data_IF_200343984285
#
_entry.id   IF_200343984285
#
_cell.length_a   1.000
_cell.length_b   1.000
_cell.length_c   1.000
_cell.angle_alpha   90.00
_cell.angle_beta   90.00
_cell.angle_gamma   90.00
#
_symmetry.space_group_name_H-M   'P 1'
#
loop_
_entity.id
_entity.type
_entity.pdbx_description
1 polymer ?
#
# COMPACT_ATOMS: atom_id res chain seq x y z
N UNK A 1 17.38 -8.18 -23.10
CA UNK A 1 17.51 -8.97 -21.65
C UNK A 1 16.58 -9.43 -21.44
N UNK A 2 16.18 -10.77 -21.44
CA UNK A 2 14.62 -11.22 -21.64
C UNK A 2 14.69 -11.82 -20.03
N UNK A 3 13.97 -11.96 -19.43
CA UNK A 3 13.16 -13.02 -18.80
C UNK A 3 14.88 -13.83 -18.14
N UNK A 4 15.17 -13.75 -17.21
CA UNK A 4 16.47 -14.71 -16.66
C UNK A 4 17.51 -14.00 -15.75
N UNK A 5 17.22 -13.04 -14.52
CA UNK A 5 17.69 -13.48 -13.39
C UNK A 5 17.73 -14.05 -12.16
N UNK A 6 16.01 -13.86 -11.74
CA UNK A 6 15.68 -14.62 -10.37
C UNK A 6 15.89 -16.27 -10.84
N UNK A 7 16.04 -16.28 -12.21
CA UNK A 7 15.85 -18.27 -11.72
C UNK A 7 17.42 -18.34 -11.58
N UNK A 8 18.93 -17.95 -12.17
CA UNK A 8 19.74 -17.86 -11.47
C UNK A 8 20.07 -17.76 -9.70
N UNK A 9 19.35 -16.86 -9.41
CA UNK A 9 19.25 -17.23 -7.83
C UNK A 9 18.03 -18.22 -7.45
N UNK A 10 17.37 -19.15 -7.82
CA UNK A 10 16.96 -20.37 -7.65
C UNK A 10 15.15 -19.94 -7.39
N UNK A 11 14.95 -18.73 -8.08
CA UNK A 11 13.20 -18.06 -7.98
C UNK A 11 12.62 -18.29 -9.08
N UNK A 12 11.66 -19.25 -9.27
CA UNK A 12 10.74 -19.21 -10.13
C UNK A 12 10.28 -17.80 -10.99
N UNK A 13 10.39 -17.94 -12.37
CA UNK A 13 9.96 -16.23 -12.88
C UNK A 13 8.49 -15.85 -13.50
N UNK A 14 8.08 -17.79 -13.67
CA UNK A 14 6.85 -18.19 -13.38
C UNK A 14 6.28 -17.59 -11.95
N UNK A 15 6.58 -17.17 -11.00
CA UNK A 15 5.67 -17.19 -10.14
C UNK A 15 5.68 -16.15 -8.95
N UNK A 16 5.96 -14.95 -10.27
CA UNK A 16 6.39 -13.77 -8.89
C UNK A 16 5.51 -12.95 -8.61
N UNK A 17 5.70 -12.94 -7.32
CA UNK A 17 4.67 -11.81 -6.02
C UNK A 17 4.86 -10.76 -5.76
N UNK A 18 4.66 -9.61 -6.48
CA UNK A 18 4.84 -8.01 -5.97
C UNK A 18 3.98 -7.73 -4.47
N UNK A 19 4.85 -6.96 -3.43
CA UNK A 19 4.24 -7.32 -2.11
C UNK A 19 4.75 -5.40 -1.93
N UNK A 20 4.05 -4.59 -1.56
CA UNK A 20 3.86 -2.85 -1.64
C UNK A 20 3.13 -2.44 -0.18
N UNK A 21 3.68 -1.92 0.88
CA UNK A 21 2.79 -0.82 1.71
C UNK A 21 2.81 0.62 1.65
N UNK A 22 1.27 1.02 1.59
CA UNK A 22 1.48 2.46 1.41
C UNK A 22 1.53 3.08 -0.08
N UNK A 23 2.42 3.69 -0.31
CA UNK A 23 2.56 3.96 -1.70
C UNK A 23 3.46 2.86 -2.39
N UNK A 24 3.92 2.06 -1.76
CA UNK A 24 4.77 1.13 -2.56
C UNK A 24 3.32 0.43 -2.92
N UNK A 25 1.96 -0.12 -2.09
CA UNK A 25 1.24 -0.92 -2.77
C UNK A 25 0.09 0.02 -3.76
N UNK A 26 0.22 1.52 -3.48
CA UNK A 26 -0.17 2.36 -4.91
C UNK A 26 0.65 2.22 -5.61
N UNK A 27 1.75 2.09 -5.94
CA UNK A 27 2.80 1.56 -7.05
C UNK A 27 2.40 0.33 -8.18
N UNK A 28 2.51 -0.30 -6.94
CA UNK A 28 1.31 -1.90 -7.54
C UNK A 28 0.17 -1.42 -8.21
N UNK A 29 -0.82 -0.75 -7.53
CA UNK A 29 -2.13 -0.63 -8.43
C UNK A 29 -1.64 0.36 -9.91
N UNK A 30 -0.83 1.04 -9.80
CA UNK A 30 -0.14 2.00 -10.99
C UNK A 30 0.13 0.93 -12.10
N UNK A 31 1.00 -0.19 -11.68
CA UNK A 31 1.64 -1.01 -12.27
C UNK A 31 0.44 -2.13 -13.20
N UNK A 32 -1.00 -2.20 -12.31
CA UNK A 32 -2.01 -3.00 -12.75
C UNK A 32 -2.99 -2.44 -13.36
N UNK A 33 -2.61 -0.90 -13.51
CA UNK A 33 -3.71 0.03 -14.05
C UNK A 33 -3.48 -0.04 -15.55
N UNK A 34 -2.17 0.51 -15.84
CA UNK A 34 -1.60 0.56 -17.16
C UNK A 34 -1.14 -0.67 -17.96
N UNK A 35 0.00 -0.59 -18.91
CA UNK A 35 0.40 -1.69 -19.63
C UNK A 35 1.95 -2.06 -19.18
N UNK A 36 2.65 -1.06 -18.49
CA UNK A 36 3.82 -1.40 -18.32
C UNK A 36 4.17 -2.29 -17.02
N UNK A 37 3.11 -3.23 -16.16
CA UNK A 37 3.41 -3.98 -15.49
C UNK A 37 3.04 -5.56 -15.98
N UNK A 38 2.50 -5.42 -17.21
CA UNK A 38 1.51 -6.76 -17.90
C UNK A 38 2.63 -7.54 -17.62
N UNK A 39 2.24 -8.84 -17.35
CA UNK A 39 3.13 -10.17 -17.04
C UNK A 39 4.46 -10.24 -16.82
N UNK A 40 4.67 -8.82 -15.72
CA UNK A 40 5.82 -8.85 -15.14
C UNK A 40 5.52 -9.95 -13.69
N UNK A 41 4.43 -10.15 -13.46
CA UNK A 41 4.15 -10.90 -11.98
C UNK A 41 2.66 -11.23 -12.12
N UNK A 42 2.53 -12.27 -11.02
CA UNK A 42 1.43 -13.45 -10.62
C UNK A 42 0.65 -13.41 -9.68
N UNK A 43 1.21 -12.50 -8.53
CA UNK A 43 0.19 -11.96 -7.57
C UNK A 43 0.79 -10.13 -6.91
N UNK A 44 -0.35 -10.18 -6.32
CA UNK A 44 -0.13 -9.18 -5.68
C UNK A 44 -0.23 -9.12 -3.80
N UNK A 45 0.04 -8.45 -3.50
CA UNK A 45 0.29 -8.41 -1.94
C UNK A 45 -0.23 -6.72 -1.98
N UNK A 46 -1.29 -5.73 -1.38
CA UNK A 46 -1.86 -4.57 -1.31
C UNK A 46 -1.85 -4.06 0.31
N UNK A 47 -1.06 -3.59 0.74
CA UNK A 47 -0.78 -3.45 2.15
C UNK A 47 -1.25 -1.61 2.35
N UNK A 48 -2.37 -1.34 2.96
CA UNK A 48 -2.75 0.23 3.53
C UNK A 48 -2.61 0.57 1.72
N UNK A 49 -3.67 0.50 0.86
CA UNK A 49 -3.13 1.61 -0.28
C UNK A 49 -3.96 2.83 0.39
N UNK A 50 -2.94 3.33 -0.22
CA UNK A 50 -4.03 5.21 0.08
C UNK A 50 -4.89 5.48 -0.93
N UNK A 51 -5.64 4.60 -1.56
CA UNK A 51 -6.49 4.38 -2.63
C UNK A 51 -7.82 5.38 -2.62
N UNK A 52 -7.83 6.60 -1.57
CA UNK A 52 -8.50 7.76 -1.35
C UNK A 52 -7.78 9.05 -2.30
N UNK A 53 -6.62 8.70 -2.32
CA UNK A 53 -6.03 9.86 -3.06
C UNK A 53 -5.72 9.37 -5.07
N UNK A 54 -6.53 10.41 -5.21
CA UNK A 54 -5.52 10.45 -7.04
C UNK A 54 -4.69 10.91 -7.39
N UNK A 55 -4.00 9.93 -8.36
CA UNK A 55 -2.82 10.66 -8.76
C UNK A 55 -3.34 12.00 -9.52
N UNK A 56 -1.86 12.94 -9.70
CA UNK A 56 -1.93 13.82 -10.56
C UNK A 56 -2.31 13.97 -12.06
N UNK A 57 -3.16 14.86 -12.50
CA UNK A 57 -2.94 15.13 -14.06
C UNK A 57 -1.60 15.27 -14.05
N UNK A 58 -1.69 15.30 -15.59
CA UNK A 58 -0.13 15.55 -16.59
C UNK A 58 -0.43 16.96 -16.48
N UNK A 59 -1.18 17.73 -16.29
CA UNK A 59 -1.11 19.52 -16.16
C UNK A 59 -0.48 19.74 -14.77
N UNK A 60 -1.60 19.14 -13.78
CA UNK A 60 -0.80 19.63 -12.34
C UNK A 60 0.52 19.28 -11.91
N UNK A 61 1.01 17.84 -12.63
CA UNK A 61 2.31 17.44 -12.52
C UNK A 61 2.84 18.84 -13.49
N UNK A 62 2.93 19.31 -14.02
CA UNK A 62 4.10 20.35 -15.38
C UNK A 62 3.59 21.55 -14.52
N UNK A 63 2.37 22.24 -13.80
CA UNK A 63 2.39 23.22 -12.97
C UNK A 63 3.06 22.90 -11.41
N UNK A 64 3.60 21.96 -11.16
CA UNK A 64 4.51 21.27 -10.15
C UNK A 64 5.97 21.43 -10.18
N UNK A 65 6.23 20.93 -11.50
CA UNK A 65 7.45 20.93 -12.16
C UNK A 65 7.77 22.42 -11.86
N UNK A 66 6.91 23.29 -12.69
CA UNK A 66 7.16 24.95 -12.81
C UNK A 66 7.72 25.86 -11.27
N UNK A 67 7.39 25.49 -10.84
CA UNK A 67 6.83 25.64 -9.28
C UNK A 67 8.43 25.62 -8.45
N UNK A 68 8.91 24.25 -9.05
CA UNK A 68 10.00 23.61 -8.16
C UNK A 68 11.40 24.38 -9.14
N UNK A 69 10.84 24.53 -10.27
CA UNK A 69 12.21 25.04 -10.80
C UNK A 69 12.15 26.37 -10.49
N UNK A 70 10.88 27.29 -10.63
CA UNK A 70 11.29 28.79 -9.99
C UNK A 70 11.52 29.01 -8.84
N UNK A 71 11.79 27.78 -7.98
CA UNK A 71 12.43 27.69 -6.39
C UNK A 71 14.27 27.97 -6.82
N UNK A 72 14.28 26.76 -7.76
CA UNK A 72 16.24 26.77 -8.20
C UNK A 72 16.47 28.14 -8.94
N UNK A 73 15.10 28.58 -9.82
CA UNK A 73 15.58 29.82 -10.68
C UNK A 73 16.23 29.22 -11.83
N UNK A 74 16.12 27.90 -12.60
CA UNK A 74 16.57 27.01 -13.47
C UNK A 74 15.50 26.64 -14.67
N UNK A 75 16.26 26.72 -15.51
CA UNK A 75 15.80 25.60 -16.60
C UNK A 75 15.73 24.39 -16.10
N UNK A 76 14.83 23.08 -16.88
CA UNK A 76 14.82 22.31 -16.91
C UNK A 76 16.19 21.32 -17.35
N UNK A 77 16.66 21.85 -18.13
CA UNK A 77 17.76 21.41 -18.53
C UNK A 77 19.25 21.55 -17.48
N UNK A 78 18.70 21.85 -16.91
CA UNK A 78 19.86 22.34 -15.61
C UNK A 78 20.06 21.40 -14.63
N UNK A 79 18.83 20.74 -14.41
CA UNK A 79 18.61 19.91 -13.12
C UNK A 79 19.80 18.64 -13.02
N UNK A 80 20.49 18.17 -14.09
CA UNK A 80 21.24 17.08 -13.65
C UNK A 80 22.51 18.16 -13.69
N UNK A 81 22.69 19.55 -13.41
CA UNK A 81 24.12 19.95 -12.61
C UNK A 81 23.99 19.85 -11.42
N UNK A 82 22.73 19.89 -10.67
CA UNK A 82 22.57 19.96 -8.81
C UNK A 82 22.83 18.95 -8.87
N UNK A 83 23.98 19.06 -7.29
CA UNK A 83 23.71 18.16 -6.23
C UNK A 83 22.81 17.45 -5.39
N UNK A 84 21.99 16.26 -5.55
CA UNK A 84 21.04 15.74 -4.34
C UNK A 84 20.51 16.49 -3.36
N UNK A 85 21.65 17.56 -2.76
CA UNK A 85 21.20 18.23 -1.66
C UNK A 85 20.06 19.47 -2.57
N UNK A 86 20.87 20.34 -3.19
CA UNK A 86 20.13 21.53 -3.52
C UNK A 86 18.60 20.76 -4.31
N UNK A 87 18.79 19.65 -4.68
CA UNK A 87 17.32 18.84 -5.05
C UNK A 87 16.20 18.50 -3.98
N UNK A 88 16.83 18.34 -2.53
CA UNK A 88 16.11 18.13 -1.62
C UNK A 88 15.82 19.38 -0.98
N UNK A 89 16.63 20.43 -0.84
CA UNK A 89 16.43 21.76 -0.35
C UNK A 89 14.75 22.37 -0.99
N UNK A 90 15.29 22.10 -2.46
CA UNK A 90 14.20 22.58 -3.61
C UNK A 90 13.07 21.81 -3.21
N UNK A 91 13.22 20.67 -2.97
CA UNK A 91 11.62 19.69 -2.52
C UNK A 91 10.86 20.19 -1.28
N UNK A 92 12.00 20.14 -0.45
CA UNK A 92 11.25 20.66 0.87
C UNK A 92 10.77 22.18 1.03
N UNK A 93 11.45 23.19 0.16
CA UNK A 93 10.75 24.40 -0.25
C UNK A 93 9.65 24.35 -0.76
N UNK A 94 9.26 23.53 -1.68
CA UNK A 94 8.16 23.58 -2.70
C UNK A 94 7.07 22.74 -1.78
N UNK A 95 6.98 21.74 -1.00
CA UNK A 95 6.06 20.86 -0.11
C UNK A 95 5.87 21.89 0.99
N UNK A 96 6.67 22.66 1.87
CA UNK A 96 6.37 23.67 2.77
C UNK A 96 5.45 24.55 1.96
N UNK A 97 5.60 25.61 0.85
CA UNK A 97 5.02 26.29 0.16
C UNK A 97 3.27 25.55 -0.20
N UNK A 98 3.12 24.04 -0.51
CA UNK A 98 2.31 23.65 -1.17
C UNK A 98 1.48 23.00 -0.10
N UNK A 99 1.97 22.57 1.30
CA UNK A 99 1.08 22.03 2.54
C UNK A 99 -0.03 22.87 2.98
N UNK A 100 -0.22 24.06 3.17
CA UNK A 100 -1.55 24.58 3.43
C UNK A 100 -2.64 24.54 1.90
N UNK A 101 -2.65 23.99 0.86
CA UNK A 101 -3.36 23.40 -0.03
C UNK A 101 -3.63 21.75 -0.10
N UNK A 102 -2.45 21.45 -0.11
CA UNK A 102 -2.42 19.92 -0.31
C UNK A 102 -2.62 18.99 0.95
N UNK A 103 -2.85 19.72 2.08
CA UNK A 103 -2.93 18.30 3.51
C UNK A 103 -2.10 17.81 3.83
N UNK A 104 -2.73 16.25 3.65
CA UNK A 104 -1.78 15.38 3.24
C UNK A 104 -1.37 14.10 2.31
N UNK A 105 -1.29 15.00 1.05
CA UNK A 105 -1.08 15.03 -0.15
C UNK A 105 0.38 15.27 -0.42
N UNK A 106 1.21 14.36 -0.85
CA UNK A 106 2.41 14.66 -0.94
C UNK A 106 3.06 15.39 -1.96
N UNK A 107 3.36 16.74 -2.24
CA UNK A 107 3.64 17.36 -3.62
C UNK A 107 3.92 16.46 -4.59
N UNK A 108 5.22 15.21 -4.28
CA UNK A 108 5.24 14.92 -5.92
C UNK A 108 4.62 13.15 -5.36
N UNK A 109 3.92 13.05 -6.34
CA UNK A 109 3.35 11.60 -6.48
C UNK A 109 3.27 11.00 -7.76
N UNK A 110 2.02 10.06 -7.92
CA UNK A 110 2.50 9.66 -9.54
C UNK A 110 1.56 10.75 -10.14
N UNK A 111 1.18 10.18 -11.77
CA UNK A 111 1.01 11.16 -12.30
C UNK A 111 0.30 10.02 -13.20
N UNK A 112 -1.05 10.73 -13.44
CA UNK A 112 -1.71 9.82 -14.85
C UNK A 112 -1.12 10.51 -16.19
N UNK A 113 -0.82 9.28 -16.78
CA UNK A 113 0.11 9.61 -17.92
C UNK A 113 -0.72 9.08 -19.15
N UNK A 114 -1.89 7.76 -18.62
CA UNK A 114 -2.62 7.21 -19.60
C UNK A 114 -1.29 6.03 -20.22
N UNK A 115 -0.38 5.71 -20.15
CA UNK A 115 0.28 4.95 -20.61
C UNK A 115 0.92 3.65 -18.83
N UNK A 116 1.66 4.27 -17.93
CA UNK A 116 2.14 3.70 -16.59
C UNK A 116 1.36 3.96 -15.56
N UNK A 117 0.38 5.17 -15.55
CA UNK A 117 -0.95 5.23 -14.48
C UNK A 117 -1.97 5.64 -15.24
N UNK A 118 -2.94 4.91 -14.63
CA UNK A 118 -4.33 5.54 -15.49
C UNK A 118 -4.84 6.52 -14.81
N UNK A 119 -5.66 6.90 -15.54
CA UNK A 119 -6.32 8.22 -14.63
C UNK A 119 -7.27 8.10 -13.22
N UNK A 120 -7.80 6.88 -13.50
CA UNK A 120 -8.42 6.17 -12.14
C UNK A 120 -7.35 4.73 -12.10
N UNK A 121 -6.62 4.53 -11.23
CA UNK A 121 -5.85 3.76 -11.23
C UNK A 121 -6.63 2.12 -10.84
N UNK A 122 -7.67 2.70 -9.12
CA UNK A 122 -8.24 2.00 -9.09
C UNK A 122 -9.54 1.18 -9.31
N UNK A 123 -10.28 2.04 -10.19
CA UNK A 123 -11.18 1.79 -10.80
C UNK A 123 -11.11 0.64 -12.03
N UNK A 124 -9.73 1.31 -13.20
CA UNK A 124 -9.03 0.60 -13.88
C UNK A 124 -8.66 -0.48 -13.88
N UNK A 125 -8.41 -0.77 -12.44
CA UNK A 125 -8.17 -2.31 -11.36
C UNK A 125 -8.92 -3.31 -11.54
N UNK A 126 -9.74 -2.27 -10.69
CA UNK A 126 -11.18 -3.08 -10.57
C UNK A 126 -12.17 -4.09 -11.27
N UNK A 127 -12.33 -3.09 -12.18
CA UNK A 127 -13.20 -2.96 -13.68
C UNK A 127 -12.49 -4.16 -14.65
N UNK A 128 -11.38 -4.18 -14.94
CA UNK A 128 -10.50 -5.09 -15.93
C UNK A 128 -10.45 -6.26 -15.18
N UNK A 129 -10.73 -6.37 -13.72
CA UNK A 129 -10.10 -7.75 -12.73
C UNK A 129 -9.01 -7.90 -12.84
N UNK A 130 -8.23 -6.88 -12.57
CA UNK A 130 -6.41 -6.96 -12.43
C UNK A 130 -5.87 -7.89 -13.58
N UNK A 131 -6.07 -8.49 -14.79
CA UNK A 131 -5.66 -9.43 -15.46
C UNK A 131 -5.89 -11.22 -14.96
N UNK A 132 -6.79 -11.56 -13.80
CA UNK A 132 -6.65 -13.02 -13.54
C UNK A 132 -5.78 -12.62 -12.18
N UNK A 133 -4.87 -11.61 -11.80
CA UNK A 133 -3.65 -12.15 -10.58
C UNK A 133 -4.21 -12.19 -9.44
N UNK A 134 -4.01 -13.09 -8.64
CA UNK A 134 -4.50 -13.36 -7.50
C UNK A 134 -4.12 -11.86 -6.42
N UNK A 135 -5.37 -11.19 -5.91
CA UNK A 135 -4.48 -10.24 -4.95
C UNK A 135 -5.46 -10.17 -3.74
N UNK A 136 -3.95 -10.27 -2.48
CA UNK A 136 -4.27 -9.94 -1.17
C UNK A 136 -3.95 -8.80 -0.73
N UNK A 137 -5.03 -8.05 -0.66
CA UNK A 137 -5.42 -6.63 0.32
C UNK A 137 -5.79 -6.40 1.75
N UNK A 138 -5.40 -5.41 2.50
CA UNK A 138 -5.86 -5.68 3.52
C UNK A 138 -5.52 -3.73 4.22
N UNK A 139 -5.61 -3.32 5.22
CA UNK A 139 -6.06 -2.18 5.66
C UNK A 139 -5.51 -2.39 7.31
N UNK A 140 -4.91 -1.37 8.04
CA UNK A 140 -4.66 -1.43 9.42
C UNK A 140 -6.08 -0.68 10.30
N UNK A 141 -6.67 -1.25 11.38
CA UNK A 141 -7.95 -0.32 11.76
C UNK A 141 -8.07 0.84 12.02
N UNK A 142 -6.48 1.14 12.70
CA UNK A 142 -6.44 2.65 13.23
C UNK A 142 -5.47 3.63 12.26
N UNK A 143 -5.00 3.66 10.82
CA UNK A 143 -4.26 4.14 9.85
C UNK A 143 -4.22 5.51 10.24
N UNK A 144 -5.10 6.21 10.27
CA UNK A 144 -4.74 7.80 10.19
C UNK A 144 -4.09 8.06 11.75
N UNK A 145 -4.04 7.25 12.93
CA UNK A 145 -3.40 7.65 14.20
C UNK A 145 -1.57 7.87 13.98
N UNK A 146 -1.15 7.34 12.87
CA UNK A 146 0.28 7.58 12.75
C UNK A 146 0.71 8.84 11.83
N UNK A 147 -0.55 9.33 11.25
CA UNK A 147 -0.21 10.74 10.56
C UNK A 147 -0.24 11.83 11.26
N UNK A 148 -1.79 11.70 12.30
CA UNK A 148 -2.17 13.07 13.02
C UNK A 148 -2.79 12.67 14.11
N UNK A 149 -1.99 11.65 15.31
CA UNK A 149 -2.46 11.40 16.66
C UNK A 149 -3.13 12.55 17.70
N UNK A 150 -4.63 11.82 17.97
CA UNK A 150 -5.32 12.75 18.45
C UNK A 150 -6.08 13.47 17.74
N UNK A 151 -5.93 13.84 16.33
CA UNK A 151 -6.61 14.33 15.68
C UNK A 151 -8.54 14.13 15.58
N UNK A 152 -9.30 15.32 15.71
CA UNK A 152 -10.63 14.94 15.15
C UNK A 152 -11.15 14.58 14.19
N UNK A 153 -11.40 13.01 14.05
CA UNK A 153 -12.38 12.13 12.48
C UNK A 153 -11.17 11.49 12.43
N UNK A 154 -9.98 10.91 13.16
CA UNK A 154 -9.04 10.08 12.30
C UNK A 154 -9.56 8.72 11.84
N UNK A 155 -11.04 8.32 12.21
CA UNK A 155 -11.50 7.54 11.60
C UNK A 155 -12.06 7.74 10.46
N UNK A 156 -12.73 8.69 10.11
CA UNK A 156 -13.25 9.19 9.05
C UNK A 156 -11.88 9.30 7.83
N UNK A 157 -10.77 9.25 8.20
CA UNK A 157 -9.76 9.52 7.24
C UNK A 157 -9.14 8.15 7.41
N UNK A 158 -9.11 7.58 8.00
CA UNK A 158 -9.32 5.76 7.54
C UNK A 158 -9.73 5.36 6.57
N UNK A 159 -11.17 5.62 6.99
CA UNK A 159 -12.33 5.14 6.02
C UNK A 159 -12.24 5.60 4.66
N UNK A 160 -12.01 7.50 4.36
CA UNK A 160 -12.25 7.37 3.38
C UNK A 160 -10.80 7.53 2.34
N UNK A 161 -9.76 7.27 2.89
CA UNK A 161 -8.46 7.39 2.42
C UNK A 161 -7.37 5.81 2.25
N UNK A 162 -7.97 4.65 3.16
CA UNK A 162 -7.72 3.39 2.95
C UNK A 162 -8.94 2.38 3.34
N UNK A 163 -9.99 2.24 4.54
CA UNK A 163 -10.43 1.20 4.05
C UNK A 163 -11.74 1.07 3.39
N UNK A 164 -12.20 1.86 3.22
CA UNK A 164 -13.70 2.28 2.42
C UNK A 164 -13.45 1.98 0.26
N UNK A 165 -12.06 2.31 0.09
CA UNK A 165 -11.72 2.43 -1.14
C UNK A 165 -10.83 1.22 -1.37
N UNK A 166 -10.00 0.26 0.04
CA UNK A 166 -9.80 -1.37 -0.51
C UNK A 166 -10.98 -1.99 -0.59
N UNK A 167 -12.16 -2.36 0.22
CA UNK A 167 -13.40 -2.24 -0.20
C UNK A 167 -14.07 -2.55 -1.33
N UNK A 168 -13.90 -1.06 -1.89
CA UNK A 168 -14.44 -0.61 -3.18
C UNK A 168 -13.37 -1.59 -4.13
N UNK A 169 -12.50 -1.98 -3.78
CA UNK A 169 -11.13 -2.66 -5.20
C UNK A 169 -11.33 -4.23 -4.96
N UNK A 170 -11.81 -4.75 -4.24
CA UNK A 170 -12.13 -6.16 -3.48
C UNK A 170 -14.03 -6.22 -4.01
N UNK A 171 -14.70 -5.56 -3.91
CA UNK A 171 -15.88 -5.72 -4.86
C UNK A 171 -15.68 -5.94 -6.15
N UNK A 172 -15.16 -4.59 -6.75
CA UNK A 172 -14.93 -4.85 -8.34
C UNK A 172 -14.33 -5.67 -8.46
N UNK A 173 -12.91 -6.08 -8.04
CA UNK A 173 -12.34 -6.92 -8.34
C UNK A 173 -13.48 -8.70 -8.88
N UNK A 174 -14.21 -8.76 -7.21
CA UNK A 174 -14.62 -10.12 -7.14
C UNK A 174 -15.75 -9.72 -8.01
N UNK A 175 -16.23 -9.11 -8.40
CA UNK A 175 -17.43 -8.73 -9.72
C UNK A 175 -17.60 -9.19 -10.52
N UNK A 176 -15.40 -9.23 -11.52
CA UNK A 176 -15.00 -9.78 -12.26
C UNK A 176 -14.71 -10.82 -12.27
N UNK A 177 -14.84 -11.75 -11.48
CA UNK A 177 -14.19 -13.09 -11.20
C UNK A 177 -12.78 -13.40 -11.08
N UNK A 178 -12.49 -12.05 -10.56
CA UNK A 178 -10.65 -11.65 -10.30
C UNK A 178 -10.76 -12.36 -8.62
N UNK A 179 -9.94 -13.42 -8.53
CA UNK A 179 -9.44 -13.68 -6.97
C UNK A 179 -8.80 -12.65 -6.05
N UNK A 180 -9.73 -12.15 -4.94
CA UNK A 180 -9.15 -11.32 -3.72
C UNK A 180 -9.44 -11.96 -2.44
N UNK A 181 -8.26 -11.47 -1.58
CA UNK A 181 -8.40 -11.58 -0.13
C UNK A 181 -8.77 -11.05 0.83
N UNK A 182 -9.30 -10.04 1.50
CA UNK A 182 -9.36 -9.28 2.22
C UNK A 182 -9.23 -9.34 3.46
N UNK A 183 -8.17 -8.49 4.04
CA UNK A 183 -7.91 -8.54 5.23
C UNK A 183 -7.87 -6.86 6.22
N UNK A 184 -8.73 -6.88 7.57
CA UNK A 184 -7.88 -5.84 8.80
C UNK A 184 -6.84 -6.36 9.63
N UNK A 185 -5.72 -5.52 9.96
CA UNK A 185 -4.69 -5.69 10.62
C UNK A 185 -5.47 -5.02 12.36
N UNK A 186 -5.72 -6.00 13.00
CA UNK A 186 -6.38 -5.17 14.63
C UNK A 186 -5.70 -5.38 15.84
N UNK A 187 -4.50 -6.06 15.88
CA UNK A 187 -3.36 -6.00 17.17
C UNK A 187 -2.82 -4.53 17.33
N UNK A 188 -2.55 -4.05 18.43
CA UNK A 188 -2.16 -3.16 19.06
C UNK A 188 -1.24 -3.57 20.89
N UNK A 189 -0.29 -2.55 20.62
CA UNK A 189 0.21 -2.88 21.93
C UNK A 189 -1.05 -2.68 23.00
N UNK A 190 -1.37 -2.85 23.99
CA UNK A 190 -1.80 -2.45 25.43
C UNK A 190 -1.83 -0.87 25.90
N UNK A 191 -2.66 -0.35 25.56
CA UNK A 191 -2.66 1.21 25.99
C UNK A 191 -1.62 2.31 25.08
N UNK A 192 -0.93 1.41 24.56
CA UNK A 192 -0.34 2.80 23.23
C UNK A 192 -1.17 3.59 22.00
N UNK A 193 -0.77 4.56 22.11
CA UNK A 193 -2.02 5.78 21.60
C UNK A 193 -2.13 5.28 19.98
N UNK A 194 -1.17 4.64 19.09
CA UNK A 194 -0.99 4.68 18.14
C UNK A 194 -2.11 3.69 17.15
N UNK A 195 -2.62 2.77 18.51
CA UNK A 195 -3.57 1.43 18.37
C UNK A 195 -3.10 0.54 17.23
N UNK A 196 -3.64 0.29 15.99
CA UNK A 196 -3.78 -0.41 15.17
C UNK A 196 -3.06 0.19 14.27
N UNK A 197 -1.90 1.69 14.18
CA UNK A 197 -1.91 2.50 13.06
C UNK A 197 -1.20 1.96 11.63
N UNK A 198 -0.83 2.97 10.93
CA UNK A 198 -0.41 2.53 9.47
C UNK A 198 1.15 1.70 9.80
N UNK A 199 1.28 1.33 8.78
CA UNK A 199 2.71 0.31 8.45
C UNK A 199 3.27 -0.54 10.18
N UNK A 200 2.02 -0.79 10.83
CA UNK A 200 2.16 -1.41 12.34
C UNK A 200 2.48 -3.13 11.79
N UNK A 201 1.53 -3.43 10.61
CA UNK A 201 1.97 -4.91 10.64
C UNK A 201 3.37 -5.08 9.81
N UNK A 202 4.08 -4.54 9.25
CA UNK A 202 5.40 -4.46 8.58
C UNK A 202 6.57 -5.18 9.62
N UNK A 203 6.49 -5.30 10.61
CA UNK A 203 7.42 -5.88 11.54
C UNK A 203 6.92 -7.30 11.58
N UNK A 204 5.94 -7.96 11.81
CA UNK A 204 4.88 -9.19 11.84
C UNK A 204 5.69 -9.62 10.65
N UNK A 205 6.01 -9.15 9.37
CA UNK A 205 6.51 -9.95 8.64
C UNK A 205 7.91 -9.28 8.25
N UNK A 206 8.54 -8.33 8.08
CA UNK A 206 9.67 -8.25 7.51
C UNK A 206 10.48 -8.03 9.07
N UNK A 207 12.32 -8.65 8.62
CA UNK A 207 13.47 -8.63 10.07
C UNK A 207 12.77 -9.15 11.27
N UNK A 208 13.88 -9.36 12.11
CA UNK A 208 13.64 -9.47 13.17
C UNK A 208 13.56 -8.25 14.75
N UNK A 209 13.01 -8.88 15.73
CA UNK A 209 13.01 -8.37 16.86
C UNK A 209 14.22 -6.72 16.92
N UNK A 210 14.98 -6.86 16.96
CA UNK A 210 15.94 -5.85 17.23
C UNK A 210 15.98 -5.05 15.96
N UNK A 211 15.75 -5.17 14.92
CA UNK A 211 15.26 -4.31 14.10
C UNK A 211 14.18 -3.16 14.39
N UNK A 212 13.08 -3.59 14.71
CA UNK A 212 11.98 -2.94 15.12
C UNK A 212 12.07 -2.52 16.90
N UNK A 213 12.96 -2.97 17.52
CA UNK A 213 12.74 -2.18 18.90
C UNK A 213 12.42 -1.02 19.29
N UNK A 214 12.83 0.03 18.16
CA UNK A 214 13.10 1.19 18.50
C UNK A 214 11.46 2.05 18.02
N UNK A 215 10.81 1.50 17.70
CA UNK A 215 9.60 1.62 16.94
C UNK A 215 8.38 2.05 17.87
N UNK A 216 7.90 3.53 17.92
CA UNK A 216 6.55 3.71 18.91
C UNK A 216 5.47 2.75 18.98
N UNK A 217 5.02 2.09 18.15
CA UNK A 217 3.53 1.64 17.66
C UNK A 217 3.80 0.09 18.17
N UNK A 218 5.35 -0.09 18.77
CA UNK A 218 5.32 -1.62 19.30
C UNK A 218 5.70 -1.47 20.77
N UNK A 219 5.36 0.12 21.18
CA UNK A 219 5.82 0.49 22.99
C UNK A 219 4.57 -0.61 23.77
N UNK A 220 5.55 -0.95 24.79
CA UNK A 220 4.45 -2.42 25.50
C UNK A 220 3.91 -3.27 25.40
N UNK A 221 4.28 -3.38 24.20
CA UNK A 221 3.63 -5.02 23.30
C UNK A 221 4.59 -6.00 23.92
N UNK A 222 3.60 -7.48 24.05
CA UNK A 222 3.93 -8.33 24.68
C UNK A 222 4.96 -9.56 23.43
N UNK A 223 6.48 -9.66 24.41
CA UNK A 223 6.78 -10.90 23.26
C UNK A 223 6.49 -11.97 22.60
N UNK A 224 5.28 -12.62 23.74
CA UNK A 224 4.71 -13.60 23.27
C UNK A 224 3.85 -13.42 22.20
N UNK A 225 2.81 -12.26 22.43
CA UNK A 225 1.73 -11.34 21.29
C UNK A 225 2.41 -11.53 19.87
N UNK A 226 3.50 -10.96 19.80
CA UNK A 226 4.55 -10.53 18.37
C UNK A 226 4.70 -12.05 18.32
N UNK A 227 5.40 -12.94 18.64
CA UNK A 227 5.50 -14.06 17.89
C UNK A 227 4.87 -14.90 18.06
N UNK A 228 3.52 -14.82 18.53
CA UNK A 228 2.33 -15.41 17.73
C UNK A 228 1.81 -15.18 16.50
N UNK A 229 1.74 -13.86 16.89
CA UNK A 229 1.28 -13.24 15.38
C UNK A 229 1.94 -12.40 14.43
N UNK A 230 3.62 -12.95 14.62
CA UNK A 230 4.31 -13.16 13.41
C UNK A 230 4.54 -14.23 12.89
N UNK A 231 4.01 -15.41 13.28
CA UNK A 231 3.65 -16.96 13.07
C UNK A 231 2.43 -16.89 12.09
N UNK A 232 1.81 -16.33 12.37
CA UNK A 232 0.30 -15.97 11.89
C UNK A 232 0.12 -15.59 10.47
N UNK A 233 0.76 -14.46 10.64
CA UNK A 233 1.01 -13.20 9.45
C UNK A 233 2.57 -13.97 8.26
N UNK A 234 3.00 -14.34 8.19
CA UNK A 234 4.04 -15.21 7.81
C UNK A 234 3.54 -16.30 7.50
N UNK A 235 3.15 -17.32 7.95
CA UNK A 235 2.42 -18.70 7.49
C UNK A 235 1.23 -17.85 6.72
N UNK A 236 0.49 -17.05 6.38
CA UNK A 236 -0.63 -16.43 5.79
C UNK A 236 0.76 -15.98 4.67
N UNK A 237 1.14 -14.64 4.26
CA UNK A 237 1.67 -14.03 3.32
C UNK A 237 2.43 -15.23 2.60
N UNK A 238 3.14 -16.79 2.77
CA UNK A 238 4.06 -17.48 2.76
C UNK A 238 3.32 -18.31 1.87
N UNK A 239 1.84 -18.76 2.19
CA UNK A 239 1.06 -19.72 1.78
C UNK A 239 0.25 -18.62 0.74
N UNK A 240 -0.01 -17.52 0.34
CA UNK A 240 -0.07 -16.56 -0.74
C UNK A 240 0.70 -16.61 -1.87
N UNK A 241 1.82 -16.67 -1.35
CA UNK A 241 2.58 -16.41 -2.85
C UNK A 241 2.86 -17.77 -3.31
N UNK A 242 2.73 -18.37 -2.32
CA UNK A 242 3.12 -20.02 -3.02
C UNK A 242 2.13 -20.54 -3.71
N UNK A 243 0.65 -20.72 -3.07
CA UNK A 243 -0.84 -21.41 -3.78
C UNK A 243 -1.43 -20.22 -4.14
N UNK A 244 -1.44 -18.58 -3.93
CA UNK A 244 -2.59 -17.26 -4.85
C UNK A 244 -3.51 -17.76 -3.22
N UNK A 245 -3.58 -18.30 -1.98
CA UNK A 245 -4.29 -18.40 -1.30
C UNK A 245 -3.72 -18.02 0.25
N UNK A 246 -4.05 -17.67 1.40
CA UNK A 246 -3.96 -17.01 2.56
C UNK A 246 -3.20 -18.62 3.36
N UNK A 247 -4.49 -19.39 3.17
CA UNK A 247 -4.46 -20.37 4.12
C UNK A 247 -4.49 -20.52 5.36
N UNK A 248 -5.35 -19.46 6.01
CA UNK A 248 -5.56 -19.40 7.44
C UNK A 248 -6.76 -19.97 6.89
N UNK A 249 -7.05 -20.66 8.03
CA UNK A 249 -8.91 -21.24 7.96
C UNK A 249 -9.65 -20.39 7.76
N UNK A 250 -11.12 -20.86 7.42
CA UNK A 250 -11.92 -19.98 6.26
C UNK A 250 -11.80 -19.06 5.88
N UNK A 251 -10.44 -18.34 5.46
CA UNK A 251 -10.32 -16.99 5.13
C UNK A 251 -10.21 -17.61 3.05
N UNK A 252 -11.55 -17.14 2.99
CA UNK A 252 -11.82 -17.55 1.65
C UNK A 252 -12.09 -16.40 0.66
N UNK A 253 -11.91 -16.37 -0.79
CA UNK A 253 -11.84 -15.51 -1.43
C UNK A 253 -13.11 -14.09 -0.97
N UNK A 254 -13.31 -12.99 -1.55
CA UNK A 254 -13.71 -11.78 -1.15
C UNK A 254 -14.96 -12.02 -2.28
N UNK A 255 -16.73 -12.32 -1.40
CA UNK A 255 -17.42 -12.57 -1.90
C UNK A 255 -18.57 -11.07 -1.53
N UNK A 256 -19.01 -10.62 -2.85
CA UNK A 256 -19.68 -9.45 -2.89
C UNK A 256 -21.06 -9.70 -1.68
N UNK A 257 -21.58 -10.90 -1.70
CA UNK A 257 -22.73 -11.14 -0.73
C UNK A 257 -22.90 -11.63 0.54
N UNK A 258 -21.58 -11.48 1.37
CA UNK A 258 -20.67 -11.86 2.70
C UNK A 258 -20.08 -11.16 3.32
N UNK A 259 -19.46 -9.86 2.46
CA UNK A 259 -18.49 -8.80 2.86
C UNK A 259 -17.56 -9.38 3.97
N UNK A 260 -17.03 -10.14 3.94
CA UNK A 260 -16.41 -11.19 4.76
C UNK A 260 -14.78 -10.35 5.16
N UNK A 261 -14.54 -10.03 6.09
CA UNK A 261 -12.70 -9.55 6.26
C UNK A 261 -12.33 -10.42 7.12
N UNK A 262 -10.84 -10.75 6.90
CA UNK A 262 -10.09 -11.46 8.26
C UNK A 262 -9.73 -10.11 8.67
N UNK A 263 -9.92 -10.26 10.16
CA UNK A 263 -9.47 -9.36 11.38
C UNK A 263 -8.19 -10.00 11.82
N UNK A 264 -7.16 -9.81 11.47
CA UNK A 264 -5.59 -10.05 12.02
C UNK A 264 -5.76 -10.01 13.05
N UNK A 265 -5.31 -10.41 14.37
CA UNK A 265 -4.77 -10.31 15.40
C UNK A 265 -4.33 -11.66 16.14
N UNK A 266 -3.98 -11.42 17.11
CA UNK A 266 -3.45 -13.01 18.21
C UNK A 266 -4.40 -13.86 17.91
N UNK A 267 -6.21 -13.60 17.48
CA UNK A 267 -6.69 -14.76 17.47
C UNK A 267 -7.41 -14.28 16.32
N UNK A 268 -7.06 -14.97 15.20
CA UNK A 268 -7.76 -14.26 13.95
C UNK A 268 -9.33 -14.49 13.77
N UNK A 269 -9.83 -13.63 12.92
CA UNK A 269 -11.40 -13.96 13.09
C UNK A 269 -11.90 -13.19 11.57
N UNK A 270 -13.15 -14.54 10.85
CA UNK A 270 -13.31 -13.70 9.91
C UNK A 270 -14.93 -12.91 10.63
N UNK A 271 -14.83 -10.95 9.84
CA UNK A 271 -16.24 -10.09 10.23
C UNK A 271 -16.81 -10.61 8.85
N UNK A 272 -18.34 -10.66 9.01
CA UNK A 272 -19.14 -10.72 8.06
C UNK A 272 -20.02 -9.22 8.03
N UNK A 273 -19.74 -8.44 6.98
CA UNK A 273 -20.73 -7.36 7.22
C UNK A 273 -22.56 -7.29 6.88
#
# INVERSE_FOLDING_TARGET
MGAGDIAAFGGDPDAVTVCGQSAGAMSIVAMLSGTAGRGLFHRAILQSTPAGMRPQTVEEAQARATQFLGVLDLQPNQLCDLSTSELLAAQQEISRRNAPMLGPVPTFQLVADGEIVADDPLATVGERGADGIPILVGTTRDEATAFRPGAEREAAITESLFAGPTLRLAELLARNGNPAWVYRFDWSAPGNPFGACHCIELPFLLGDRPAWRDAPMLAGADPGELAALTGIMRQAWTSFIHGGQPGVPDWVAYQPQQHAVMHLSTSPEIHKG
#
